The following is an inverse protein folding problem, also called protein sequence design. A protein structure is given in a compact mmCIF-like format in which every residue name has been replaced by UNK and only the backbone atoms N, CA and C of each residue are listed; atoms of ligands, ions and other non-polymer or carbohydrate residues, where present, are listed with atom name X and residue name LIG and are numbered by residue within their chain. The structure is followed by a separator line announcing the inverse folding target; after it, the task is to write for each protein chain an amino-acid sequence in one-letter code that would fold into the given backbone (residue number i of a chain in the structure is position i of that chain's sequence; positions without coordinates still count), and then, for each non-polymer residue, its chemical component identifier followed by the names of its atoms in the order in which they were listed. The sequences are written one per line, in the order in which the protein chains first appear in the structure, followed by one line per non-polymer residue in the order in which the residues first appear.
data_IF_860335426200
#
_entry.id   IF_860335426200
#
_cell.length_a   1.000
_cell.length_b   1.000
_cell.length_c   1.000
_cell.angle_alpha   90.00
_cell.angle_beta   90.00
_cell.angle_gamma   90.00
#
_symmetry.space_group_name_H-M   'P 1'
#
loop_
_entity.id
_entity.type
_entity.pdbx_description
1 polymer ?
#
# COMPACT_ATOMS: atom_id res chain seq x y z
N UNK A 1 24.58 -41.66 -29.94
CA UNK A 1 25.27 -41.79 -29.56
C UNK A 1 25.61 -40.16 -28.91
N UNK A 2 24.71 -39.09 -28.99
CA UNK A 2 24.33 -38.61 -27.63
C UNK A 2 25.37 -37.65 -26.84
N UNK A 3 25.04 -36.63 -27.16
CA UNK A 3 24.17 -36.17 -25.85
C UNK A 3 24.06 -34.21 -26.03
N UNK A 4 23.29 -33.87 -27.03
CA UNK A 4 23.11 -32.91 -27.15
C UNK A 4 20.65 -32.53 -27.69
N UNK A 5 20.70 -33.80 -27.20
CA UNK A 5 19.56 -33.63 -28.15
C UNK A 5 18.24 -33.84 -26.63
N UNK A 6 19.04 -32.90 -24.82
CA UNK A 6 17.57 -33.29 -24.25
C UNK A 6 17.46 -31.48 -23.39
N UNK A 7 17.31 -30.69 -24.11
CA UNK A 7 16.47 -29.86 -23.39
C UNK A 7 15.44 -29.56 -24.43
N UNK A 8 14.31 -30.27 -24.65
CA UNK A 8 12.94 -29.69 -24.80
C UNK A 8 12.50 -28.55 -24.01
N UNK A 9 12.98 -27.20 -24.75
CA UNK A 9 11.89 -26.13 -24.70
C UNK A 9 10.59 -25.89 -25.68
N UNK A 10 9.92 -26.35 -26.32
CA UNK A 10 9.16 -25.73 -27.30
C UNK A 10 8.58 -24.24 -26.31
N UNK A 11 9.44 -22.94 -27.09
CA UNK A 11 8.56 -22.03 -26.83
C UNK A 11 7.76 -21.86 -27.59
N UNK A 12 6.44 -22.13 -26.65
CA UNK A 12 4.96 -21.39 -26.82
C UNK A 12 5.38 -20.30 -26.83
N UNK A 13 4.93 -19.79 -28.67
CA UNK A 13 4.39 -18.77 -29.39
C UNK A 13 3.21 -18.01 -27.99
N UNK A 14 3.38 -17.53 -27.36
CA UNK A 14 1.74 -16.34 -26.70
C UNK A 14 2.10 -15.35 -27.23
N UNK A 15 1.55 -15.16 -28.48
CA UNK A 15 0.88 -14.21 -29.25
C UNK A 15 -0.56 -13.81 -28.69
N UNK A 16 -0.86 -12.92 -28.43
CA UNK A 16 -2.01 -11.82 -28.21
C UNK A 16 -2.19 -11.26 -26.81
N UNK A 17 -2.79 -10.02 -26.40
CA UNK A 17 -3.05 -9.18 -26.66
C UNK A 17 -2.19 -7.48 -26.58
N UNK A 18 -1.44 -6.71 -28.18
CA UNK A 18 -1.12 -5.66 -27.78
C UNK A 18 -2.24 -5.07 -27.57
N UNK A 19 -2.82 -4.49 -26.96
CA UNK A 19 -3.77 -3.36 -26.57
C UNK A 19 -2.80 -2.30 -26.01
N UNK A 20 -3.32 -1.08 -27.23
CA UNK A 20 -2.35 -0.15 -26.75
C UNK A 20 -3.16 0.46 -25.75
N UNK A 21 -2.88 0.73 -24.29
CA UNK A 21 -3.16 1.55 -23.58
C UNK A 21 -1.62 2.49 -22.93
N UNK A 22 -1.78 3.35 -23.06
CA UNK A 22 -0.86 4.23 -22.35
C UNK A 22 -1.18 3.92 -20.95
N UNK A 23 -0.64 3.24 -19.58
CA UNK A 23 -0.90 3.49 -18.26
C UNK A 23 -1.56 4.40 -17.59
N UNK A 24 -2.90 4.43 -17.71
CA UNK A 24 -3.75 5.88 -16.96
C UNK A 24 -3.13 5.42 -15.95
N UNK A 25 -2.93 6.70 -15.05
CA UNK A 25 -2.03 6.72 -13.84
C UNK A 25 -3.22 6.27 -12.97
N UNK A 26 -3.16 4.69 -12.43
CA UNK A 26 -3.82 4.05 -11.61
C UNK A 26 -3.56 4.38 -10.33
N UNK A 27 -2.47 4.74 -10.25
CA UNK A 27 -2.06 5.42 -9.15
C UNK A 27 -2.77 7.07 -8.29
N UNK A 28 -3.00 6.98 -7.00
CA UNK A 28 -3.47 8.09 -6.42
C UNK A 28 -2.73 8.37 -5.53
N UNK A 29 -2.13 9.21 -5.09
CA UNK A 29 -0.98 9.84 -3.82
C UNK A 29 -2.18 10.17 -2.94
N UNK A 30 -1.95 9.43 -1.68
CA UNK A 30 -3.16 10.22 -0.58
C UNK A 30 -2.02 10.75 0.35
N UNK A 31 -2.58 11.93 1.41
CA UNK A 31 -1.82 12.81 1.80
C UNK A 31 -0.87 11.66 2.93
N UNK A 32 -0.04 12.42 3.51
CA UNK A 32 1.05 11.93 4.86
C UNK A 32 -0.04 11.82 6.27
N UNK A 33 0.04 11.20 6.62
CA UNK A 33 -0.59 10.55 8.04
C UNK A 33 0.48 10.76 9.02
N UNK A 34 0.54 11.25 9.93
CA UNK A 34 1.12 11.78 11.04
C UNK A 34 0.89 10.94 12.40
N UNK A 35 1.15 10.40 13.24
CA UNK A 35 1.08 10.20 14.61
C UNK A 35 1.83 10.47 15.68
N UNK A 36 1.91 10.21 16.89
CA UNK A 36 2.82 10.89 18.20
C UNK A 36 3.13 8.85 18.43
N UNK A 37 4.57 9.25 18.75
CA UNK A 37 4.95 7.79 19.49
C UNK A 37 5.86 8.44 20.62
N UNK A 38 6.17 7.28 21.87
CA UNK A 38 6.91 7.62 22.37
C UNK A 38 8.69 7.31 22.43
N UNK A 39 9.91 7.98 22.00
CA UNK A 39 10.71 7.35 22.26
C UNK A 39 11.71 6.86 22.78
N UNK A 40 13.12 6.18 22.77
CA UNK A 40 13.69 5.77 23.94
C UNK A 40 13.32 6.95 25.03
N UNK A 41 13.77 6.91 26.43
CA UNK A 41 13.77 8.00 27.32
C UNK A 41 12.71 8.69 27.82
N UNK A 42 11.44 8.36 27.17
CA UNK A 42 10.38 8.33 27.21
C UNK A 42 9.42 9.85 26.32
N UNK A 43 10.59 10.40 25.38
CA UNK A 43 9.99 11.48 24.74
C UNK A 43 9.54 11.47 23.78
N UNK A 44 8.43 12.48 23.57
CA UNK A 44 7.86 12.36 22.19
C UNK A 44 8.70 12.50 20.80
N UNK A 45 7.88 11.70 19.66
CA UNK A 45 7.97 11.67 18.52
C UNK A 45 7.43 11.43 17.74
N UNK A 46 7.55 12.01 16.65
CA UNK A 46 6.63 11.75 15.22
C UNK A 46 6.78 11.06 14.47
N UNK A 47 5.76 10.10 14.48
CA UNK A 47 5.76 8.88 13.36
C UNK A 47 4.75 9.24 11.93
N UNK A 48 5.88 9.23 10.67
CA UNK A 48 5.28 9.54 9.33
C UNK A 48 4.92 8.22 8.70
N UNK A 49 4.03 8.30 7.69
CA UNK A 49 3.36 7.42 6.93
C UNK A 49 3.27 8.02 5.37
N UNK A 50 3.71 7.29 4.12
CA UNK A 50 3.30 8.38 3.12
C UNK A 50 2.52 7.04 2.37
N UNK A 51 1.10 7.42 2.17
CA UNK A 51 0.64 5.93 1.65
C UNK A 51 -0.37 6.69 0.12
N UNK A 52 -0.24 5.57 -0.64
CA UNK A 52 -1.20 6.24 -2.01
C UNK A 52 -2.01 5.00 -2.47
N UNK A 53 -2.98 5.11 -3.13
CA UNK A 53 -4.01 3.43 -3.63
C UNK A 53 -3.89 3.23 -5.05
N UNK A 54 -3.62 2.11 -5.54
CA UNK A 54 -2.94 1.92 -6.95
C UNK A 54 -4.58 0.97 -6.82
N UNK A 55 -5.25 1.55 -8.38
CA UNK A 55 -6.34 0.36 -8.73
C UNK A 55 -6.61 0.73 -10.28
N UNK A 56 -6.75 -0.30 -11.05
CA UNK A 56 -7.02 -0.67 -12.36
C UNK A 56 -8.46 -0.11 -12.77
N UNK A 57 -9.48 -0.33 -12.21
CA UNK A 57 -10.73 -0.21 -12.26
C UNK A 57 -11.08 1.34 -11.94
N UNK A 58 -11.72 2.43 -13.11
CA UNK A 58 -12.05 3.73 -13.44
C UNK A 58 -12.98 3.84 -12.47
N UNK A 59 -14.25 2.99 -12.43
CA UNK A 59 -15.19 3.65 -11.23
C UNK A 59 -15.14 3.28 -9.50
N UNK A 60 -13.83 2.84 -9.68
CA UNK A 60 -13.20 2.79 -8.31
C UNK A 60 -12.19 3.67 -7.51
N UNK A 61 -11.59 3.97 -8.92
CA UNK A 61 -10.80 5.35 -8.75
C UNK A 61 -11.78 6.54 -8.37
N UNK A 62 -12.35 6.86 -9.12
CA UNK A 62 -13.65 7.88 -9.19
C UNK A 62 -14.08 7.72 -7.18
N UNK A 63 -14.49 6.50 -7.18
CA UNK A 63 -14.70 5.99 -5.49
C UNK A 63 -13.62 6.76 -4.44
N UNK A 64 -12.76 5.98 -4.55
CA UNK A 64 -11.57 6.12 -4.04
C UNK A 64 -11.09 8.02 -3.75
N UNK A 65 -10.82 8.89 -5.01
CA UNK A 65 -11.53 10.17 -4.76
C UNK A 65 -11.93 10.90 -3.76
N UNK A 66 -13.24 10.24 -4.41
CA UNK A 66 -14.52 10.99 -3.18
C UNK A 66 -14.72 10.35 -2.05
N UNK A 67 -13.88 9.26 -2.01
CA UNK A 67 -13.41 8.91 -0.57
C UNK A 67 -12.70 9.27 0.29
N UNK A 68 -11.31 9.93 -0.14
CA UNK A 68 -10.50 10.52 0.46
C UNK A 68 -10.61 11.29 1.01
N UNK A 69 -11.30 11.80 1.80
CA UNK A 69 -11.65 11.95 3.56
C UNK A 69 -11.98 11.29 4.37
N UNK A 70 -12.42 10.48 4.24
CA UNK A 70 -12.94 9.16 4.96
C UNK A 70 -11.82 8.36 4.68
N UNK A 71 -10.86 7.80 3.81
CA UNK A 71 -9.95 7.16 3.85
C UNK A 71 -8.45 7.82 4.76
N UNK A 72 -8.62 8.80 4.57
CA UNK A 72 -7.56 9.88 5.41
C UNK A 72 -7.73 9.81 7.21
N UNK A 73 -9.43 9.85 7.78
CA UNK A 73 -9.70 9.64 8.37
C UNK A 73 -9.52 8.27 9.08
N UNK A 74 -9.41 7.06 8.18
CA UNK A 74 -9.13 6.03 8.81
C UNK A 74 -8.03 5.20 8.78
N UNK A 75 -7.42 6.18 7.83
CA UNK A 75 -5.63 5.82 8.19
C UNK A 75 -5.36 6.40 9.77
N UNK A 76 -5.84 7.61 9.59
CA UNK A 76 -5.37 8.29 10.86
C UNK A 76 -5.36 7.42 12.06
N UNK A 77 -6.65 6.88 12.54
CA UNK A 77 -6.69 6.24 13.19
C UNK A 77 -5.63 4.56 12.64
N UNK A 78 -5.71 4.19 12.05
CA UNK A 78 -4.79 3.33 11.95
C UNK A 78 -3.19 3.30 12.64
N UNK A 79 -2.81 4.32 11.86
CA UNK A 79 -1.48 4.84 12.02
C UNK A 79 -1.62 5.45 13.64
N UNK A 80 -2.45 5.67 14.39
CA UNK A 80 -2.21 6.03 15.78
C UNK A 80 -2.31 5.12 16.43
N UNK A 81 -3.24 4.13 15.92
CA UNK A 81 -3.10 2.60 16.78
C UNK A 81 -1.58 2.24 16.87
N UNK A 82 -0.76 2.12 15.41
CA UNK A 82 -0.02 1.65 15.62
C UNK A 82 1.52 1.72 15.66
N UNK A 83 1.46 3.45 16.45
CA UNK A 83 1.76 4.71 16.88
C UNK A 83 1.59 4.08 18.33
N UNK A 84 0.53 3.66 19.01
CA UNK A 84 0.22 3.68 20.41
C UNK A 84 1.10 2.31 20.80
N UNK A 85 0.84 0.94 19.87
CA UNK A 85 1.12 -0.35 19.84
C UNK A 85 2.31 -0.48 19.90
N UNK A 86 3.45 0.39 19.30
CA UNK A 86 5.09 0.75 19.19
C UNK A 86 5.94 0.78 20.99
N UNK A 87 6.31 -0.19 20.83
CA UNK A 87 7.41 -0.21 22.28
C UNK A 87 8.16 0.79 21.84
N UNK A 88 9.00 1.80 23.04
CA UNK A 88 10.17 2.76 22.82
C UNK A 88 11.62 2.23 22.06
N UNK A 89 11.95 3.11 21.17
CA UNK A 89 13.10 2.71 20.60
C UNK A 89 13.01 1.50 19.46
N UNK A 90 11.60 0.86 19.38
CA UNK A 90 11.20 -0.31 18.00
C UNK A 90 11.38 0.41 16.96
N UNK A 91 11.49 -0.45 15.71
CA UNK A 91 11.67 0.51 14.35
C UNK A 91 9.69 -0.49 14.35
N UNK A 92 9.04 0.61 13.88
CA UNK A 92 7.54 0.48 13.46
C UNK A 92 7.72 -0.65 12.58
N UNK A 93 6.31 -2.14 13.24
CA UNK A 93 6.23 -3.06 12.20
C UNK A 93 5.58 -2.39 11.33
N UNK A 94 6.46 -2.81 9.95
CA UNK A 94 5.54 -2.38 8.79
C UNK A 94 4.52 -3.43 8.28
N UNK A 95 4.76 -4.67 8.46
CA UNK A 95 3.94 -5.35 7.60
C UNK A 95 2.48 -5.31 8.52
N UNK A 96 2.19 -5.50 9.52
CA UNK A 96 1.36 -4.94 10.55
C UNK A 96 0.77 -3.77 9.71
N UNK A 97 1.14 -2.73 10.16
CA UNK A 97 0.51 -1.36 9.10
C UNK A 97 0.46 -1.63 8.04
N UNK A 98 0.43 -2.30 7.00
CA UNK A 98 0.26 -2.43 5.60
C UNK A 98 -1.24 -3.10 5.96
N UNK A 99 -1.45 -4.23 6.65
CA UNK A 99 -1.93 -5.34 6.61
C UNK A 99 -3.69 -4.69 7.21
N UNK A 100 -3.42 -3.84 7.97
CA UNK A 100 -4.13 -3.13 8.92
C UNK A 100 -4.61 -1.85 8.24
N UNK A 101 -4.04 -0.62 7.07
CA UNK A 101 -4.55 -0.18 6.35
C UNK A 101 -5.04 -0.58 5.06
N UNK A 102 -4.87 -1.38 4.35
CA UNK A 102 -5.03 -2.55 3.79
C UNK A 102 -6.38 -2.83 3.74
N UNK A 103 -6.45 -3.09 5.34
CA UNK A 103 -8.27 -4.23 5.58
C UNK A 103 -9.12 -2.28 5.53
N UNK A 104 -8.77 -1.20 6.17
CA UNK A 104 -9.36 0.01 6.74
C UNK A 104 -9.60 0.59 4.94
N UNK A 105 -9.11 0.16 3.87
CA UNK A 105 -9.10 0.86 2.71
C UNK A 105 -10.29 0.14 2.02
N UNK A 106 -10.33 -1.03 2.23
CA UNK A 106 -11.32 -2.36 1.87
C UNK A 106 -12.75 -1.99 2.86
N UNK A 107 -12.20 -2.02 4.02
CA UNK A 107 -13.77 -1.26 4.76
C UNK A 107 -14.31 -0.03 4.28
N UNK A 108 -13.06 1.03 4.16
CA UNK A 108 -13.83 2.80 3.62
C UNK A 108 -14.81 2.36 2.08
N UNK A 109 -13.87 1.62 1.16
CA UNK A 109 -14.60 1.58 -0.03
C UNK A 109 -16.09 0.25 -0.39
N UNK A 110 -15.77 -0.26 0.75
CA UNK A 110 -17.34 -1.45 0.80
C UNK A 110 -16.66 -2.55 -0.18
N UNK A 111 -15.44 -2.41 -0.89
CA UNK A 111 -15.19 -3.76 -1.54
C UNK A 111 -13.52 -3.67 -2.05
N UNK A 112 -12.72 -5.02 -2.16
CA UNK A 112 -11.66 -5.50 -2.34
C UNK A 112 -11.37 -4.76 -3.62
N UNK A 113 -10.39 -4.79 -3.93
CA UNK A 113 -9.57 -3.89 -5.04
C UNK A 113 -8.76 -2.99 -5.64
N UNK A 114 -8.91 -1.91 -4.75
CA UNK A 114 -7.87 -0.86 -4.36
C UNK A 114 -6.77 -1.75 -3.76
N UNK A 115 -5.14 -1.51 -4.18
CA UNK A 115 -4.31 -1.98 -3.14
C UNK A 115 -3.44 -0.50 -2.34
N UNK A 116 -3.28 -0.90 -1.48
CA UNK A 116 -2.58 0.33 -0.83
C UNK A 116 -1.31 -0.01 -1.08
N UNK A 117 -0.65 1.08 -0.85
CA UNK A 117 0.96 1.84 -1.57
C UNK A 117 1.64 2.66 -0.20
N UNK A 118 2.34 1.97 0.41
CA UNK A 118 3.53 2.57 1.29
C UNK A 118 4.28 3.38 0.44
N UNK A 119 4.85 4.37 0.64
CA UNK A 119 6.26 5.17 -0.07
C UNK A 119 7.08 5.14 1.77
N UNK A 120 7.15 5.75 2.35
CA UNK A 120 7.84 5.99 3.54
C UNK A 120 7.52 6.10 4.64
N UNK A 121 7.87 5.06 6.10
CA UNK A 121 7.51 5.35 7.46
C UNK A 121 9.00 5.47 7.65
N UNK A 122 8.61 6.83 8.58
CA UNK A 122 9.49 7.37 9.33
C UNK A 122 9.33 7.64 10.79
N UNK A 123 10.73 7.72 11.86
CA UNK A 123 10.01 8.15 12.98
C UNK A 123 11.16 9.23 13.43
N UNK A 124 10.38 10.16 13.83
CA UNK A 124 11.82 11.28 14.09
C UNK A 124 11.38 11.99 15.76
#
# INVERSE_FOLDING_TARGET
MDRRALLGLKSQTLKTSEGSSAPQPSYLRLPTITANVIRPGGRRGVMTVETGVDTADAALRTRVAQSAPRLRAAYAVVVQQAANAMLPGSPPDVERLVAQLQLATNTTLGRAGARLLIGTVMVV
#
